data_IF_916937485462
#
_entry.id   IF_916937485462
#
_cell.length_a   1.000
_cell.length_b   1.000
_cell.length_c   1.000
_cell.angle_alpha   90.00
_cell.angle_beta   90.00
_cell.angle_gamma   90.00
#
_symmetry.space_group_name_H-M   'P 1'
#
loop_
_entity.id
_entity.type
_entity.pdbx_description
1 polymer ?
#
# COMPACT_ATOMS: atom_id res chain seq x y z
N UNK A 1 23.11 -5.66 12.21
CA UNK A 1 23.60 -5.06 11.00
C UNK A 1 21.95 -4.99 10.02
N UNK A 2 22.02 -6.43 9.84
CA UNK A 2 20.57 -6.86 8.90
C UNK A 2 19.14 -6.01 9.38
N UNK A 3 19.32 -6.43 10.57
CA UNK A 3 18.01 -5.86 11.30
C UNK A 3 17.89 -4.32 10.84
N UNK A 4 19.12 -3.85 11.53
CA UNK A 4 19.06 -2.01 11.47
C UNK A 4 18.90 -1.62 9.39
N UNK A 5 19.30 -2.57 8.76
CA UNK A 5 19.28 -2.25 7.60
C UNK A 5 17.97 -2.42 7.05
N UNK A 6 16.80 -3.46 7.19
CA UNK A 6 15.86 -4.11 7.34
C UNK A 6 14.80 -2.65 7.57
N UNK A 7 15.03 -2.43 8.78
CA UNK A 7 14.72 -1.20 9.60
C UNK A 7 14.50 0.16 8.46
N UNK A 8 16.03 0.49 7.90
CA UNK A 8 15.99 1.56 7.05
C UNK A 8 15.23 1.70 5.97
N UNK A 9 15.43 0.56 5.21
CA UNK A 9 14.60 -0.11 4.33
C UNK A 9 12.54 0.08 4.15
N UNK A 10 12.25 0.69 5.47
CA UNK A 10 10.93 0.61 5.35
C UNK A 10 10.67 2.24 5.84
N UNK A 11 9.38 2.85 4.84
CA UNK A 11 8.78 4.31 5.10
C UNK A 11 7.47 4.01 6.10
N UNK A 12 7.29 4.38 7.11
CA UNK A 12 5.93 4.41 7.91
C UNK A 12 5.05 5.92 7.86
N UNK A 13 4.40 6.03 7.38
CA UNK A 13 4.03 7.04 7.34
C UNK A 13 2.47 6.93 8.05
N UNK A 14 1.96 8.27 8.48
CA UNK A 14 0.55 8.38 9.51
C UNK A 14 0.14 9.59 8.87
N UNK A 15 -1.33 9.54 9.06
CA UNK A 15 -2.36 10.35 8.23
C UNK A 15 -3.00 11.13 9.87
N UNK A 16 -2.73 12.37 10.49
CA UNK A 16 -3.18 12.94 11.45
C UNK A 16 -4.15 14.27 10.93
N UNK A 17 -5.21 14.15 11.79
CA UNK A 17 -6.35 15.23 11.90
C UNK A 17 -6.94 15.16 12.93
N UNK A 18 -6.41 16.78 13.33
CA UNK A 18 -6.11 17.68 14.80
C UNK A 18 -5.48 16.51 15.15
N UNK A 19 -5.36 16.07 16.72
CA UNK A 19 -4.83 15.53 17.71
C UNK A 19 -4.85 13.32 17.25
N UNK A 20 -5.96 13.73 16.52
CA UNK A 20 -5.93 11.96 15.88
C UNK A 20 -5.01 10.90 14.81
N UNK A 21 -4.42 10.09 14.89
CA UNK A 21 -3.88 9.17 13.60
C UNK A 21 -5.35 8.81 13.19
N UNK A 22 -5.84 8.81 12.23
CA UNK A 22 -6.82 8.72 11.16
C UNK A 22 -6.28 7.55 9.91
N UNK A 23 -5.12 7.64 9.74
CA UNK A 23 -4.55 6.69 8.31
C UNK A 23 -3.10 6.06 8.55
N UNK A 24 -2.46 5.03 8.07
CA UNK A 24 -1.37 5.15 7.85
C UNK A 24 -0.82 4.27 6.23
N UNK A 25 0.37 4.29 6.12
CA UNK A 25 1.11 3.52 5.35
C UNK A 25 2.30 2.54 5.33
N UNK A 26 2.54 1.77 5.19
CA UNK A 26 4.15 1.65 5.13
C UNK A 26 4.40 0.76 3.45
N UNK A 27 5.75 1.52 3.43
CA UNK A 27 6.34 0.88 2.20
C UNK A 27 7.94 0.37 2.55
N UNK A 28 8.31 -1.03 1.82
CA UNK A 28 9.09 -1.53 1.60
C UNK A 28 9.54 -1.54 0.77
N UNK A 29 10.95 -1.19 0.88
CA UNK A 29 12.31 -1.01 -0.21
C UNK A 29 13.24 -2.24 -0.21
N UNK A 30 12.89 -2.59 -1.18
CA UNK A 30 13.74 -4.15 -1.69
C UNK A 30 14.05 -4.07 -3.14
N UNK A 31 14.29 -5.03 -3.95
CA UNK A 31 14.56 -4.69 -4.92
C UNK A 31 13.26 -4.21 -5.76
N UNK A 32 12.36 -4.66 -5.22
CA UNK A 32 11.10 -3.85 -5.41
C UNK A 32 10.17 -2.94 -4.82
N UNK A 33 9.36 -1.65 -5.20
CA UNK A 33 8.88 -1.36 -3.77
C UNK A 33 7.49 -1.73 -3.32
N UNK A 34 7.02 -2.23 -2.40
CA UNK A 34 5.88 -2.55 -2.02
C UNK A 34 5.27 -1.88 -1.15
N UNK A 35 3.92 -1.51 -0.98
CA UNK A 35 3.16 -1.14 0.02
C UNK A 35 2.24 -2.12 0.77
N UNK A 36 2.80 -2.51 2.00
CA UNK A 36 2.88 -3.41 2.59
C UNK A 36 1.59 -3.26 3.88
N UNK A 37 1.08 -2.06 4.04
CA UNK A 37 0.01 -0.99 4.68
C UNK A 37 -0.51 -0.65 3.85
N UNK A 38 -1.88 -0.05 4.13
CA UNK A 38 -2.25 1.08 3.62
C UNK A 38 -3.72 0.87 4.30
N UNK A 39 -3.91 2.40 4.96
CA UNK A 39 -5.39 1.99 6.14
C UNK A 39 -5.86 3.18 6.49
N UNK A 40 -6.97 3.43 6.29
CA UNK A 40 -7.71 4.58 7.00
C UNK A 40 -8.90 4.83 7.59
N UNK A 41 -9.23 5.23 8.73
CA UNK A 41 -10.35 4.97 9.86
C UNK A 41 -11.50 5.40 8.65
N UNK A 42 -12.37 4.35 8.89
CA UNK A 42 -13.71 4.59 8.37
C UNK A 42 -14.76 5.75 8.23
N UNK A 43 -14.44 6.46 9.44
CA UNK A 43 -15.21 8.03 9.38
C UNK A 43 -14.35 8.44 8.41
N UNK A 44 -13.01 8.64 7.95
CA UNK A 44 -11.78 9.27 7.36
C UNK A 44 -11.76 8.88 6.07
N UNK A 45 -12.43 8.14 5.74
CA UNK A 45 -12.44 7.34 4.61
C UNK A 45 -12.77 8.23 3.55
N UNK A 46 -12.81 8.32 1.98
CA UNK A 46 -13.48 9.46 0.94
C UNK A 46 -13.42 11.27 1.57
N UNK A 47 -12.03 11.72 2.25
CA UNK A 47 -11.78 12.88 2.57
C UNK A 47 -10.94 12.82 1.94
N UNK A 48 -9.76 12.05 0.87
CA UNK A 48 -8.63 12.27 0.53
C UNK A 48 -7.19 12.00 1.13
N UNK A 49 -7.74 11.13 2.29
CA UNK A 49 -6.29 10.86 3.84
C UNK A 49 -5.72 9.64 2.61
N UNK A 50 -6.15 8.59 2.20
CA UNK A 50 -5.78 7.14 1.47
C UNK A 50 -4.95 7.96 0.24
N UNK A 51 -5.54 8.48 -0.23
CA UNK A 51 -4.63 9.01 -1.77
C UNK A 51 -3.36 9.43 -1.22
N UNK A 52 -4.08 11.03 -0.38
CA UNK A 52 -2.68 11.77 0.14
C UNK A 52 -1.51 10.44 0.87
N UNK A 53 -2.08 9.98 1.47
CA UNK A 53 -0.70 8.86 2.21
C UNK A 53 0.17 8.14 1.22
N UNK A 54 -0.43 7.39 0.03
CA UNK A 54 -0.24 7.12 -1.44
C UNK A 54 0.62 8.23 -2.17
N UNK A 55 0.14 9.18 -2.37
CA UNK A 55 1.00 10.47 -3.17
C UNK A 55 2.14 10.77 -2.43
N UNK A 56 2.01 10.63 -0.94
CA UNK A 56 3.22 11.34 -0.24
C UNK A 56 4.44 10.11 -0.11
N UNK A 57 3.86 9.15 0.06
CA UNK A 57 5.17 7.64 -0.12
C UNK A 57 5.57 7.71 -1.37
N UNK A 58 4.88 7.71 -2.47
CA UNK A 58 5.31 7.53 -3.64
C UNK A 58 6.23 8.67 -4.39
N UNK A 59 6.03 10.03 -3.76
CA UNK A 59 6.86 11.16 -3.95
C UNK A 59 8.21 10.94 -3.35
N UNK A 60 8.33 10.40 -2.26
CA UNK A 60 9.50 10.17 -0.88
C UNK A 60 10.80 9.01 -2.39
N UNK A 61 9.96 8.39 -2.63
CA UNK A 61 10.65 7.18 -4.11
C UNK A 61 10.57 7.66 -5.41
N UNK A 62 10.32 8.99 -5.79
CA UNK A 62 10.45 9.37 -6.99
C UNK A 62 12.32 9.23 -7.73
N UNK A 63 12.13 8.44 -8.52
CA UNK A 63 13.27 8.44 -9.46
C UNK A 63 13.97 7.14 -9.06
N UNK A 64 13.44 6.55 -7.73
CA UNK A 64 14.22 5.14 -7.66
C UNK A 64 13.57 3.87 -7.83
N UNK A 65 12.31 4.00 -8.07
CA UNK A 65 11.50 2.63 -8.84
C UNK A 65 10.94 2.82 -9.95
N UNK A 66 10.92 1.80 -10.68
CA UNK A 66 10.00 1.93 -11.96
C UNK A 66 8.20 1.71 -11.48
N UNK A 67 7.79 1.22 -10.48
CA UNK A 67 6.61 0.60 -9.80
C UNK A 67 6.56 0.19 -8.71
N UNK A 68 5.38 0.47 -8.21
CA UNK A 68 5.05 0.28 -7.21
C UNK A 68 4.07 -1.48 -6.77
N UNK A 69 4.21 -2.20 -6.25
CA UNK A 69 3.18 -3.44 -5.83
C UNK A 69 2.52 -3.57 -5.02
N UNK A 70 1.29 -4.13 -4.82
CA UNK A 70 0.73 -4.09 -3.07
C UNK A 70 -0.10 -5.53 -3.74
N UNK A 71 -0.81 -5.90 -2.51
CA UNK A 71 -0.99 -7.25 -2.82
C UNK A 71 -2.80 -6.29 -1.93
N UNK A 72 -3.95 -7.02 -2.58
CA UNK A 72 -5.42 -7.08 -1.60
C UNK A 72 -5.95 -7.93 -1.93
N UNK A 73 -7.04 -8.32 -1.08
CA UNK A 73 -8.10 -9.23 -1.02
C UNK A 73 -8.88 -9.44 -2.07
N UNK A 74 -9.06 -10.18 -3.24
CA UNK A 74 -10.20 -9.95 -4.40
C UNK A 74 -11.30 -9.41 -3.72
N UNK A 75 -11.90 -9.96 -2.48
CA UNK A 75 -13.56 -9.67 -1.87
C UNK A 75 -13.02 -7.91 -1.23
N UNK A 76 -12.06 -7.39 -1.14
CA UNK A 76 -11.99 -6.07 -0.75
C UNK A 76 -12.64 -4.54 -1.85
N UNK A 77 -13.75 -5.40 -2.59
CA UNK A 77 -14.10 -4.43 -3.96
C UNK A 77 -14.06 -2.96 -3.49
N UNK A 78 -14.24 -2.69 -2.27
CA UNK A 78 -13.45 -1.10 -2.56
C UNK A 78 -12.03 -0.40 -2.64
N UNK A 79 -11.18 -1.76 -1.92
CA UNK A 79 -9.93 -1.49 -2.35
C UNK A 79 -9.36 -1.51 -3.53
N UNK A 80 -10.00 -2.99 -3.80
CA UNK A 80 -9.59 -3.06 -5.62
C UNK A 80 -9.60 -1.85 -6.19
N UNK A 81 -10.88 -1.02 -6.68
CA UNK A 81 -11.75 0.12 -7.28
C UNK A 81 -10.92 1.31 -6.69
N UNK A 82 -10.19 1.84 -5.49
CA UNK A 82 -9.42 2.29 -4.87
C UNK A 82 -8.27 2.58 -5.71
N UNK A 83 -7.84 1.40 -5.94
CA UNK A 83 -6.35 1.42 -6.31
C UNK A 83 -6.31 1.13 -7.85
N UNK A 84 -7.49 0.64 -8.31
CA UNK A 84 -7.54 0.93 -10.00
C UNK A 84 -7.62 2.65 -10.35
N UNK A 85 -8.29 3.24 -9.24
CA UNK A 85 -8.56 5.00 -9.65
C UNK A 85 -7.25 5.52 -9.50
N UNK A 86 -6.28 4.93 -8.50
CA UNK A 86 -5.29 5.24 -8.18
C UNK A 86 -4.26 5.25 -9.20
N UNK A 87 -4.41 3.96 -10.10
CA UNK A 87 -3.06 3.61 -11.29
C UNK A 87 -2.82 2.48 -11.17
N UNK A 88 -3.13 1.90 -10.42
CA UNK A 88 -2.73 0.44 -10.05
C UNK A 88 -3.57 -0.64 -10.80
N UNK A 89 -3.01 -1.40 -11.99
CA UNK A 89 -3.67 -2.60 -12.77
C UNK A 89 -3.09 -4.24 -11.70
N UNK A 90 -4.06 -4.76 -12.12
CA UNK A 90 -4.27 -6.23 -11.50
C UNK A 90 -3.01 -6.97 -12.11
N UNK A 91 -2.43 -7.43 -12.13
CA UNK A 91 -1.32 -8.63 -12.84
C UNK A 91 -1.54 -9.95 -12.44
N UNK A 92 -1.68 -10.04 -11.84
CA UNK A 92 -2.27 -11.86 -11.40
C UNK A 92 -2.86 -11.86 -10.13
N UNK A 93 -3.71 -12.79 -10.12
CA UNK A 93 -4.95 -13.69 -8.61
C UNK A 93 -4.19 -14.58 -8.10
N UNK A 94 -3.92 -14.94 -7.50
CA UNK A 94 -3.67 -16.32 -6.72
C UNK A 94 -4.44 -16.67 -5.27
N UNK A 95 -4.57 -17.84 -4.96
CA UNK A 95 -4.70 -18.54 -3.23
C UNK A 95 -3.61 -18.22 -2.85
N UNK A 96 -4.10 -18.07 -1.28
CA UNK A 96 -2.83 -18.08 -0.10
C UNK A 96 -3.67 -18.47 0.80
N UNK A 97 -2.94 -19.46 1.60
CA UNK A 97 -3.74 -20.02 2.56
C UNK A 97 -2.54 -19.63 3.76
N UNK A 98 -3.58 -19.23 5.14
CA UNK A 98 -3.14 -18.62 6.08
C UNK A 98 -4.04 -19.48 7.24
N UNK A 99 -2.81 -19.91 8.01
CA UNK A 99 -4.18 -20.18 9.30
C UNK A 99 -5.41 -21.21 8.82
N UNK A 100 -5.04 -21.94 7.90
CA UNK A 100 -6.29 -23.02 7.24
C UNK A 100 -7.65 -22.49 6.88
N UNK A 101 -6.99 -21.04 6.16
CA UNK A 101 -8.13 -20.11 5.67
C UNK A 101 -7.59 -19.87 4.13
N UNK A 102 -7.88 -20.10 3.14
CA UNK A 102 -8.12 -19.93 1.94
C UNK A 102 -8.03 -18.02 1.23
N UNK A 103 -7.63 -17.74 1.27
CA UNK A 103 -7.85 -16.26 0.73
C UNK A 103 -7.36 -16.05 -0.81
N UNK A 104 -7.95 -15.48 -1.63
CA UNK A 104 -7.93 -14.74 -2.81
C UNK A 104 -7.14 -13.76 -3.01
N UNK A 105 -6.28 -13.38 -3.29
CA UNK A 105 -4.96 -12.23 -3.60
C UNK A 105 -5.05 -11.83 -4.77
N UNK A 106 -5.15 -10.59 -5.07
CA UNK A 106 -4.39 -9.76 -6.39
C UNK A 106 -3.35 -8.93 -5.69
N UNK A 107 -2.06 -9.43 -7.01
CA UNK A 107 -1.28 -8.65 -6.96
C UNK A 107 -1.04 -7.45 -7.74
N UNK A 108 -1.44 -6.09 -7.32
CA UNK A 108 -1.26 -4.91 -8.06
C UNK A 108 -0.15 -4.22 -8.33
N UNK A 109 0.14 -3.60 -9.26
CA UNK A 109 1.18 -2.80 -10.06
C UNK A 109 0.50 -1.34 -10.32
N UNK A 110 1.54 -0.50 -9.72
CA UNK A 110 1.18 0.48 -10.13
C UNK A 110 2.06 1.25 -10.85
N UNK A 111 2.46 1.58 -12.60
CA UNK A 111 3.90 2.40 -13.00
C UNK A 111 4.44 3.93 -12.48
N UNK A 112 5.88 4.26 -12.08
CA UNK A 112 5.58 5.18 -11.78
C UNK A 112 6.33 6.67 -12.16
N UNK A 113 6.56 6.75 -13.54
CA UNK A 113 7.46 6.94 -14.22
C UNK A 113 6.14 7.88 -15.36
#
# INVERSE_FOLDING_TARGET
EHLRKRLEEQLFMVAIEGQEVVGFANFIQGSELYLSAHYVRPHSQNKGCGRLLLEQGLAHYEGQYDAVYLEVDTKNEKGVAFYEQEGFEIIRTYEHVMYGETMNLALMKKPLS
#
